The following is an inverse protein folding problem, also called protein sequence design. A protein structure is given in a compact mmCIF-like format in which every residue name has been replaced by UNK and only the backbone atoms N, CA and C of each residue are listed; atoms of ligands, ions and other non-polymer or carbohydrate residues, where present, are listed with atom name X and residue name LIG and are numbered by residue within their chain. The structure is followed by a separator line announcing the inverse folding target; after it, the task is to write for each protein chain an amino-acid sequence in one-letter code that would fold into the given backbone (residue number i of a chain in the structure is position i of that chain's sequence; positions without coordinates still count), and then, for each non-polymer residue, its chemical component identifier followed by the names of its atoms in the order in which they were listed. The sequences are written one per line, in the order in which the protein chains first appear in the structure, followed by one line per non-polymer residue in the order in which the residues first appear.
data_IF_558155078865
#
_entry.id   IF_558155078865
#
_cell.length_a   1.000
_cell.length_b   1.000
_cell.length_c   1.000
_cell.angle_alpha   90.00
_cell.angle_beta   90.00
_cell.angle_gamma   90.00
#
_symmetry.space_group_name_H-M   'P 1'
#
loop_
_entity.id
_entity.type
_entity.pdbx_description
1 polymer ?
#
# COMPACT_ATOMS: atom_id res chain seq x y z
N UNK A 1 13.11 9.85 3.97
CA UNK A 1 12.16 9.34 4.17
C UNK A 1 11.10 10.66 4.00
N UNK A 2 9.69 10.18 3.71
CA UNK A 2 8.86 11.39 3.84
C UNK A 2 7.38 10.84 4.02
N UNK A 3 6.84 11.46 5.21
CA UNK A 3 5.73 11.67 5.80
C UNK A 3 4.39 11.64 4.74
N UNK A 4 3.76 10.78 4.45
CA UNK A 4 2.64 10.74 3.68
C UNK A 4 1.54 10.13 4.42
N UNK A 5 0.09 10.43 3.81
CA UNK A 5 -1.04 10.10 4.67
C UNK A 5 -1.91 9.43 3.31
N UNK A 6 -2.27 8.26 4.52
CA UNK A 6 -3.23 7.32 2.59
C UNK A 6 -4.49 7.95 2.87
N UNK A 7 -5.28 8.23 1.56
CA UNK A 7 -6.80 8.49 1.47
C UNK A 7 -7.68 7.87 1.79
N UNK A 8 -7.76 6.19 2.22
CA UNK A 8 -8.43 5.73 3.00
C UNK A 8 -8.93 6.14 3.95
N UNK A 9 -8.10 7.05 4.42
CA UNK A 9 -8.28 7.29 6.69
C UNK A 9 -9.10 8.90 5.58
N UNK A 10 -9.27 9.30 4.61
CA UNK A 10 -9.54 10.72 4.32
C UNK A 10 -11.42 9.84 3.46
N UNK A 11 -11.88 9.39 4.11
CA UNK A 11 -12.56 8.51 2.27
C UNK A 11 -14.25 9.16 2.62
N UNK A 12 -14.36 10.99 3.05
CA UNK A 12 -15.18 11.22 3.38
C UNK A 12 -15.05 12.53 2.87
N UNK A 13 -13.82 12.49 2.10
CA UNK A 13 -13.52 14.23 1.55
C UNK A 13 -13.26 14.13 0.17
N UNK A 14 -13.68 14.54 -1.00
CA UNK A 14 -13.22 14.65 -2.33
C UNK A 14 -11.68 14.69 -2.29
N UNK A 15 -10.79 14.35 -3.54
CA UNK A 15 -9.64 13.71 -3.23
C UNK A 15 -9.09 14.90 -3.56
N UNK A 16 -9.04 16.26 -4.15
CA UNK A 16 -8.17 17.25 -4.24
C UNK A 16 -8.76 17.87 -2.77
N UNK A 17 -9.35 18.08 -2.46
CA UNK A 17 -9.61 18.75 -1.14
C UNK A 17 -8.82 17.80 0.14
N UNK A 18 -8.71 16.51 -0.11
CA UNK A 18 -7.80 15.53 0.47
C UNK A 18 -6.73 15.81 0.53
N UNK A 19 -6.15 16.08 -0.75
CA UNK A 19 -4.76 16.06 -1.25
C UNK A 19 -4.22 17.81 -0.20
N UNK A 20 -4.90 18.84 -0.74
CA UNK A 20 -4.82 19.63 -0.10
C UNK A 20 -4.50 20.19 1.30
N UNK A 21 -5.86 19.59 2.15
CA UNK A 21 -5.66 19.76 3.26
C UNK A 21 -4.42 18.46 3.60
N UNK A 22 -3.67 17.75 3.26
CA UNK A 22 -2.98 16.96 3.99
C UNK A 22 -1.28 17.94 3.80
N UNK A 23 -1.30 18.64 2.15
CA UNK A 23 -0.01 19.71 1.96
C UNK A 23 -0.45 20.50 3.07
N UNK A 24 -1.43 21.28 3.05
CA UNK A 24 -1.63 22.31 4.58
C UNK A 24 -1.25 21.76 6.04
N UNK A 25 -1.39 20.35 6.01
CA UNK A 25 -1.01 19.74 7.69
C UNK A 25 0.52 19.66 7.59
N UNK A 26 1.53 19.81 6.63
CA UNK A 26 2.58 19.57 6.16
C UNK A 26 3.40 18.04 5.75
N UNK A 27 2.35 17.48 5.30
CA UNK A 27 2.54 15.74 4.34
C UNK A 27 3.46 16.36 3.16
N UNK A 28 4.67 15.64 2.79
CA UNK A 28 5.67 15.58 1.58
C UNK A 28 4.85 14.68 0.56
N UNK A 29 4.06 13.52 1.15
CA UNK A 29 3.24 12.82 0.14
C UNK A 29 1.78 12.36 0.63
N UNK A 30 1.17 11.72 -0.29
CA UNK A 30 -0.25 11.08 -0.38
C UNK A 30 0.05 9.69 -0.65
N UNK A 31 -0.40 8.98 -0.03
CA UNK A 31 -1.12 7.24 -0.74
C UNK A 31 -2.69 7.62 -1.45
N UNK A 32 -2.51 7.31 -2.47
CA UNK A 32 -3.57 7.29 -3.28
C UNK A 32 -4.31 6.41 -3.03
N UNK A 33 -5.75 5.89 -2.25
CA UNK A 33 -6.16 4.76 -2.64
C UNK A 33 -7.38 4.77 -3.84
N UNK A 34 -7.58 3.91 -4.65
CA UNK A 34 -8.53 3.64 -5.49
C UNK A 34 -9.80 3.62 -5.23
N UNK A 35 -10.75 4.20 -5.65
CA UNK A 35 -11.96 3.91 -4.99
C UNK A 35 -12.75 4.83 -5.88
N UNK A 36 -14.15 4.68 -5.58
CA UNK A 36 -15.43 5.21 -6.29
C UNK A 36 -15.29 6.51 -6.77
N UNK A 37 -14.34 7.53 -5.71
CA UNK A 37 -14.55 8.89 -5.82
C UNK A 37 -13.30 9.24 -5.91
N UNK A 38 -12.01 8.22 -5.98
CA UNK A 38 -10.85 8.96 -5.96
C UNK A 38 -10.26 7.60 -7.76
N UNK A 39 -10.05 8.70 -8.63
CA UNK A 39 -9.18 7.70 -9.42
C UNK A 39 -9.74 6.51 -9.88
N UNK A 40 -11.29 6.21 -10.03
CA UNK A 40 -11.56 5.32 -10.19
C UNK A 40 -11.61 5.04 -11.58
N UNK A 41 -11.15 4.01 -11.96
CA UNK A 41 -10.29 3.40 -13.45
C UNK A 41 -11.36 3.12 -14.40
N UNK A 42 -12.60 3.04 -14.40
CA UNK A 42 -13.53 2.43 -14.94
C UNK A 42 -14.86 3.67 -15.41
N UNK A 43 -14.81 4.58 -15.16
CA UNK A 43 -15.42 6.10 -15.27
C UNK A 43 -14.58 6.81 -16.22
N UNK A 44 -15.45 7.70 -17.41
CA UNK A 44 -15.07 8.82 -17.90
C UNK A 44 -14.15 9.75 -17.69
N UNK A 45 -14.54 10.47 -16.41
CA UNK A 45 -13.85 11.28 -15.74
C UNK A 45 -12.85 11.06 -15.17
N UNK A 46 -12.30 10.31 -15.34
CA UNK A 46 -10.88 9.65 -14.70
C UNK A 46 -9.57 10.09 -15.29
N UNK A 47 -9.86 10.50 -16.71
CA UNK A 47 -8.87 11.70 -17.59
C UNK A 47 -8.49 12.67 -16.52
N UNK A 48 -9.83 13.36 -16.17
CA UNK A 48 -9.70 15.12 -15.82
C UNK A 48 -9.24 14.91 -14.58
N UNK A 49 -9.59 13.98 -14.09
CA UNK A 49 -9.18 14.05 -12.58
C UNK A 49 -7.94 13.76 -12.22
N UNK A 50 -7.41 12.74 -13.17
CA UNK A 50 -5.74 12.70 -13.20
C UNK A 50 -4.96 14.17 -13.57
N UNK A 51 -5.55 14.67 -14.71
CA UNK A 51 -4.96 15.88 -14.47
C UNK A 51 -5.00 17.44 -13.51
N UNK A 52 -6.12 16.98 -12.54
CA UNK A 52 -6.09 18.27 -11.63
C UNK A 52 -5.38 17.59 -10.61
N UNK A 53 -5.34 16.09 -10.01
CA UNK A 53 -4.29 15.72 -8.65
C UNK A 53 -3.15 15.85 -9.26
N UNK A 54 -2.41 15.45 -10.43
CA UNK A 54 -0.98 15.74 -11.22
C UNK A 54 -0.71 17.50 -10.78
N UNK A 55 -1.81 18.71 -11.02
CA UNK A 55 -1.15 19.78 -10.46
C UNK A 55 -1.70 20.05 -8.85
N UNK A 56 -1.79 19.34 -8.82
CA UNK A 56 -1.94 19.67 -7.34
C UNK A 56 -0.57 18.87 -6.44
N UNK A 57 -0.26 18.08 -7.01
CA UNK A 57 0.60 17.19 -6.85
C UNK A 57 2.40 17.90 -6.94
N UNK A 58 1.87 18.33 -8.09
CA UNK A 58 3.07 19.53 -8.54
C UNK A 58 2.93 21.17 -7.62
N UNK A 59 2.09 21.55 -7.72
CA UNK A 59 1.92 22.72 -6.99
C UNK A 59 2.07 22.41 -5.69
N UNK A 60 2.38 21.78 -4.81
CA UNK A 60 2.21 21.29 -3.49
C UNK A 60 3.67 20.77 -3.01
N UNK A 61 4.39 20.03 -4.09
CA UNK A 61 5.92 19.40 -4.34
C UNK A 61 5.39 18.21 -3.68
N UNK A 62 4.39 17.53 -3.91
CA UNK A 62 4.06 15.91 -2.75
C UNK A 62 4.20 15.06 -3.68
N UNK A 63 4.80 13.62 -3.07
CA UNK A 63 5.01 12.69 -3.88
C UNK A 63 3.66 11.86 -3.51
N UNK A 64 3.79 10.85 -4.57
CA UNK A 64 2.78 10.35 -4.27
C UNK A 64 2.92 8.60 -4.36
N UNK A 65 2.32 7.67 -3.95
CA UNK A 65 1.72 6.50 -4.27
C UNK A 65 0.33 5.80 -4.64
N UNK A 66 -0.04 4.52 -5.25
CA UNK A 66 -1.12 4.35 -5.55
C UNK A 66 -1.61 3.40 -4.62
N UNK A 67 -2.62 2.72 -4.11
CA UNK A 67 -3.06 1.87 -3.33
C UNK A 67 -4.12 1.00 -3.91
N UNK A 68 -4.23 -0.37 -3.92
CA UNK A 68 -5.12 -0.98 -4.38
C UNK A 68 -6.07 -1.82 -3.77
N UNK A 69 -6.03 -1.01 -2.47
CA UNK A 69 -7.45 -2.06 -1.47
C UNK A 69 -8.69 -2.01 -2.62
N UNK A 70 -9.14 -1.33 -3.08
CA UNK A 70 -10.60 -1.30 -3.74
C UNK A 70 -11.70 -1.75 -2.90
N UNK A 71 -11.43 -1.65 -2.14
CA UNK A 71 -12.79 -2.00 -0.91
C UNK A 71 -14.17 -2.13 -1.69
N UNK A 72 -15.10 -1.33 -2.06
CA UNK A 72 -16.12 -2.26 -3.16
C UNK A 72 -16.02 -1.62 -4.27
N UNK A 73 -15.11 -1.13 -5.17
CA UNK A 73 -14.92 -0.69 -6.15
C UNK A 73 -15.36 -1.37 -7.37
N UNK A 74 -14.47 -3.36 -7.22
CA UNK A 74 -14.82 -4.38 -7.77
C UNK A 74 -16.26 -5.05 -7.61
N UNK A 75 -16.38 -5.70 -6.24
CA UNK A 75 -17.81 -6.01 -5.88
C UNK A 75 -18.68 -5.05 -5.34
N UNK A 76 -19.46 -4.67 -4.90
CA UNK A 76 -20.30 -3.67 -4.58
C UNK A 76 -21.33 -4.58 -3.32
N UNK A 77 -20.92 -5.90 -2.99
CA UNK A 77 -21.19 -6.85 -2.33
C UNK A 77 -20.36 -7.30 -1.05
N UNK A 78 -18.92 -7.71 -1.76
CA UNK A 78 -17.60 -8.41 -0.94
C UNK A 78 -17.03 -7.21 -0.77
N UNK A 79 -16.10 -6.34 0.43
CA UNK A 79 -15.28 -5.78 0.52
C UNK A 79 -14.04 -6.39 -0.37
N UNK A 80 -13.00 -5.69 -1.02
CA UNK A 80 -11.67 -6.02 -1.65
C UNK A 80 -12.04 -7.39 -2.37
N UNK A 81 -13.12 -7.87 -2.61
CA UNK A 81 -13.29 -8.92 -3.63
C UNK A 81 -13.50 -8.34 -5.19
N UNK A 82 -13.09 -9.04 -6.32
CA UNK A 82 -12.25 -10.16 -6.80
C UNK A 82 -11.11 -9.89 -6.36
N UNK A 83 -10.00 -10.58 -6.19
CA UNK A 83 -8.44 -10.63 -5.58
C UNK A 83 -7.98 -11.28 -6.65
N UNK A 84 -7.03 -11.36 -6.39
CA UNK A 84 -5.49 -12.10 -7.62
C UNK A 84 -5.79 -13.86 -7.05
N UNK A 85 -6.32 -14.24 -5.91
CA UNK A 85 -6.71 -15.78 -5.49
C UNK A 85 -8.24 -16.19 -5.53
N UNK A 86 -9.12 -15.20 -5.79
CA UNK A 86 -10.36 -15.69 -5.83
C UNK A 86 -10.67 -16.71 -6.83
N UNK A 87 -12.06 -17.67 -6.40
CA UNK A 87 -11.72 -18.79 -7.29
C UNK A 87 -12.08 -18.77 -8.27
N UNK A 88 -13.37 -17.84 -9.16
CA UNK A 88 -13.81 -17.17 -10.22
C UNK A 88 -12.54 -16.80 -10.83
N UNK A 89 -11.79 -17.89 -11.95
CA UNK A 89 -11.51 -17.37 -12.77
C UNK A 89 -11.91 -15.51 -13.59
N UNK A 90 -13.42 -15.21 -14.05
CA UNK A 90 -13.26 -13.78 -14.14
C UNK A 90 -13.12 -13.07 -13.55
N UNK A 91 -13.34 -13.37 -11.82
CA UNK A 91 -13.16 -12.65 -11.08
C UNK A 91 -11.37 -12.44 -11.10
N UNK A 92 -10.40 -13.18 -11.03
CA UNK A 92 -9.46 -13.02 -11.12
C UNK A 92 -9.06 -12.26 -12.24
N UNK A 93 -8.88 -12.44 -13.49
CA UNK A 93 -9.24 -11.71 -14.36
C UNK A 93 -9.71 -10.18 -14.07
N UNK A 94 -10.77 -9.62 -13.95
CA UNK A 94 -11.08 -8.50 -13.59
C UNK A 94 -10.03 -7.71 -12.31
N UNK A 95 -9.38 -8.82 -11.62
CA UNK A 95 -8.40 -7.66 -10.41
C UNK A 95 -6.78 -8.02 -11.24
N UNK A 96 -6.76 -8.57 -12.14
CA UNK A 96 -5.60 -7.94 -12.91
C UNK A 96 -5.67 -6.70 -14.01
N UNK A 97 -6.80 -6.79 -14.37
CA UNK A 97 -7.63 -5.42 -15.43
C UNK A 97 -7.36 -4.20 -14.19
N UNK A 98 -7.51 -4.44 -13.19
CA UNK A 98 -7.76 -3.12 -12.13
C UNK A 98 -6.06 -3.00 -11.90
N UNK A 99 -5.75 -3.64 -11.77
CA UNK A 99 -4.22 -3.36 -11.35
C UNK A 99 -3.56 -3.22 -12.21
N UNK A 100 -3.75 -3.48 -13.87
CA UNK A 100 -2.89 -3.16 -15.02
C UNK A 100 -3.40 -1.46 -15.58
N UNK A 101 -4.68 -1.19 -15.17
CA UNK A 101 -5.61 0.39 -14.59
C UNK A 101 -4.70 1.08 -13.59
N UNK A 102 -4.35 0.27 -12.49
CA UNK A 102 -3.52 1.17 -11.48
C UNK A 102 -2.53 1.42 -11.66
N UNK A 103 -1.51 0.67 -12.53
CA UNK A 103 -0.48 0.72 -13.23
C UNK A 103 -0.25 1.96 -14.08
N UNK A 104 -0.82 1.91 -15.10
CA UNK A 104 -1.09 3.15 -15.61
C UNK A 104 -1.51 4.54 -15.18
N UNK A 105 -2.48 4.85 -14.08
CA UNK A 105 -2.17 5.63 -13.32
C UNK A 105 -1.32 5.83 -12.61
N UNK A 106 -0.81 5.00 -12.18
CA UNK A 106 0.56 5.58 -11.44
C UNK A 106 1.84 5.80 -12.34
N UNK A 107 2.10 5.54 -13.51
CA UNK A 107 2.45 5.91 -14.80
C UNK A 107 2.61 7.23 -14.73
N UNK A 108 1.30 7.84 -15.17
CA UNK A 108 0.36 9.22 -15.16
C UNK A 108 1.09 10.28 -14.70
N UNK A 109 1.25 9.61 -13.32
CA UNK A 109 1.43 10.84 -11.73
C UNK A 109 2.62 10.60 -11.61
N UNK A 110 3.65 9.76 -11.99
CA UNK A 110 4.83 9.72 -11.69
C UNK A 110 5.22 8.84 -10.36
N UNK A 111 4.29 7.86 -9.70
CA UNK A 111 4.06 7.27 -8.74
C UNK A 111 5.22 6.58 -8.03
N UNK A 112 5.29 6.59 -6.87
CA UNK A 112 6.73 6.00 -6.77
C UNK A 112 6.50 4.23 -6.57
N UNK A 113 5.14 3.66 -6.52
CA UNK A 113 4.79 2.10 -6.58
C UNK A 113 3.46 2.26 -6.75
N UNK A 114 3.12 1.21 -6.87
CA UNK A 114 1.57 0.59 -6.84
C UNK A 114 1.53 -0.79 -6.01
N UNK A 115 1.25 0.10 -4.74
CA UNK A 115 0.97 -1.16 -3.50
C UNK A 115 -0.31 -2.41 -4.12
N UNK A 116 -0.08 -3.35 -3.14
CA UNK A 116 -1.09 -4.08 -3.81
C UNK A 116 -0.54 -5.61 -2.58
N UNK A 117 -1.92 -6.26 -2.85
CA UNK A 117 -1.86 -7.55 -2.05
C UNK A 117 -2.56 -8.49 -2.18
N UNK A 118 -1.78 -10.05 -1.62
CA UNK A 118 -2.33 -11.50 -2.25
C UNK A 118 -3.90 -11.78 -2.33
N UNK A 119 -4.45 -11.41 -1.45
CA UNK A 119 -6.00 -11.80 -1.02
C UNK A 119 -6.04 -13.07 -0.27
N UNK A 120 -7.38 -13.00 0.25
CA UNK A 120 -7.95 -14.10 1.36
C UNK A 120 -7.77 -15.00 0.32
N UNK A 121 -7.90 -16.29 0.93
CA UNK A 121 -7.98 -18.45 0.21
C UNK A 121 -9.21 -18.44 0.43
N UNK A 122 -10.04 -18.80 -0.09
CA UNK A 122 -11.39 -19.15 0.16
C UNK A 122 -11.19 -20.68 0.90
N UNK A 123 -12.43 -21.19 1.48
CA UNK A 123 -12.17 -22.65 2.09
C UNK A 123 -12.51 -23.58 1.17
N UNK A 124 -10.96 -24.76 1.79
CA UNK A 124 -11.03 -25.68 0.91
C UNK A 124 -9.97 -25.33 -0.29
N UNK A 125 -9.38 -24.46 -0.50
CA UNK A 125 -8.18 -24.12 -1.55
C UNK A 125 -7.25 -24.68 -0.86
N UNK A 126 -6.43 -25.53 -1.41
CA UNK A 126 -5.08 -25.90 -1.32
C UNK A 126 -3.71 -24.94 -1.82
N UNK A 127 -3.09 -24.63 -0.71
CA UNK A 127 -1.91 -23.85 -0.34
C UNK A 127 -1.29 -23.37 -1.89
N UNK A 128 -0.74 -24.53 -2.62
CA UNK A 128 -0.34 -24.41 -3.98
C UNK A 128 -1.26 -24.04 -5.28
N UNK A 129 -2.45 -24.27 -5.29
CA UNK A 129 -3.46 -23.95 -5.86
C UNK A 129 -3.84 -22.30 -5.86
N UNK A 130 -3.97 -21.90 -4.62
CA UNK A 130 -3.78 -20.52 -4.43
C UNK A 130 -2.51 -19.82 -4.61
N UNK A 131 -1.21 -20.26 -4.10
CA UNK A 131 0.15 -19.97 -4.88
C UNK A 131 0.11 -19.73 -6.75
N UNK A 132 -0.35 -20.63 -7.32
CA UNK A 132 -0.45 -20.48 -8.68
C UNK A 132 -1.45 -19.55 -9.18
N UNK A 133 -2.46 -19.49 -8.83
CA UNK A 133 -3.46 -18.08 -8.96
C UNK A 133 -2.67 -16.91 -8.98
N UNK A 134 -2.04 -16.95 -7.72
CA UNK A 134 -1.32 -15.37 -7.28
C UNK A 134 -0.24 -15.06 -7.86
N UNK A 135 0.77 -16.86 -8.83
CA UNK A 135 1.73 -15.73 -9.50
C UNK A 135 1.08 -15.94 -10.88
N UNK A 136 0.28 -16.55 -11.61
CA UNK A 136 -0.28 -16.13 -12.62
C UNK A 136 -1.00 -15.15 -12.95
N UNK A 137 -1.37 -14.59 -11.82
CA UNK A 137 -2.01 -13.08 -11.92
C UNK A 137 -0.95 -12.14 -12.19
N UNK A 138 -0.10 -12.36 -11.03
CA UNK A 138 1.00 -11.62 -11.37
C UNK A 138 2.11 -11.47 -12.39
N UNK A 139 2.14 -12.55 -12.73
CA UNK A 139 2.78 -12.75 -14.05
C UNK A 139 2.49 -11.44 -15.35
N UNK A 140 0.94 -11.39 -15.37
CA UNK A 140 0.65 -10.61 -16.55
C UNK A 140 0.79 -9.33 -15.73
N UNK A 141 0.77 -8.96 -14.28
CA UNK A 141 1.00 -7.78 -13.85
C UNK A 141 2.23 -6.95 -13.60
N UNK A 142 2.97 -8.19 -13.51
CA UNK A 142 4.82 -7.70 -13.75
C UNK A 142 4.98 -7.34 -15.06
N UNK A 143 4.53 -8.12 -15.80
CA UNK A 143 4.78 -7.81 -17.55
C UNK A 143 3.94 -6.28 -17.89
N UNK A 144 2.93 -6.24 -17.57
CA UNK A 144 2.53 -5.01 -17.63
C UNK A 144 3.52 -3.54 -17.03
N UNK A 145 3.55 -3.66 -15.77
CA UNK A 145 4.43 -3.01 -14.96
C UNK A 145 5.80 -2.92 -15.43
N UNK A 146 6.38 -3.82 -16.08
CA UNK A 146 7.90 -3.32 -17.18
C UNK A 146 7.79 -2.84 -17.90
N UNK A 147 6.50 -2.68 -19.02
CA UNK A 147 6.35 -1.84 -20.60
C UNK A 147 5.91 -0.29 -19.85
N UNK A 148 5.12 -0.11 -18.62
CA UNK A 148 4.90 1.15 -18.03
C UNK A 148 6.31 1.78 -16.80
N UNK A 149 6.94 0.61 -16.78
CA UNK A 149 8.32 1.46 -15.53
C UNK A 149 7.86 1.67 -14.77
N UNK A 150 6.81 0.94 -13.51
CA UNK A 150 6.37 1.06 -12.91
C UNK A 150 6.41 -0.18 -11.44
N UNK A 151 7.14 0.11 -10.38
CA UNK A 151 7.15 -0.53 -9.52
C UNK A 151 5.95 -0.83 -8.97
N UNK A 152 6.01 -2.33 -8.79
CA UNK A 152 4.91 -2.86 -8.20
C UNK A 152 5.29 -3.50 -6.27
N UNK A 153 4.57 -2.92 -5.30
CA UNK A 153 4.85 -2.78 -4.09
C UNK A 153 3.75 -3.96 -3.42
N UNK A 154 4.27 -5.78 -3.29
CA UNK A 154 3.84 -6.77 -2.36
C UNK A 154 3.81 -6.15 -0.62
N UNK A 155 2.24 -6.05 -0.39
CA UNK A 155 2.00 -5.94 1.00
C UNK A 155 1.58 -7.52 1.74
N UNK A 156 2.56 -8.05 2.49
CA UNK A 156 2.46 -9.00 3.29
C UNK A 156 0.90 -8.77 4.42
N UNK A 157 0.30 -9.03 3.93
CA UNK A 157 -1.70 -8.29 5.17
C UNK A 157 -1.64 -9.76 5.44
N UNK A 158 -2.33 -9.15 6.92
CA UNK A 158 -2.63 -10.34 8.00
C UNK A 158 -4.08 -11.07 7.14
N UNK A 159 -4.21 -12.27 7.52
CA UNK A 159 -5.22 -13.09 7.07
C UNK A 159 -5.50 -13.42 5.66
N UNK A 160 -4.43 -13.13 4.95
CA UNK A 160 -4.15 -13.06 3.52
C UNK A 160 -3.10 -14.56 2.82
N UNK A 161 -3.48 -14.61 1.56
CA UNK A 161 -1.96 -15.54 1.09
C UNK A 161 -0.58 -15.61 1.41
N UNK A 162 -0.52 -14.04 1.10
CA UNK A 162 0.52 -13.92 1.92
C UNK A 162 0.36 -13.00 2.78
N UNK A 163 0.85 -13.28 4.16
CA UNK A 163 0.48 -13.06 5.35
C UNK A 163 1.74 -12.27 6.22
N UNK A 164 2.85 -12.84 6.05
CA UNK A 164 4.32 -12.61 6.70
C UNK A 164 5.34 -12.25 5.44
N UNK A 165 6.80 -11.68 6.01
CA UNK A 165 7.98 -11.87 5.07
C UNK A 165 8.26 -12.80 4.70
N UNK A 166 7.93 -14.22 5.22
CA UNK A 166 8.32 -15.05 5.16
C UNK A 166 7.82 -15.95 3.82
N UNK A 167 6.56 -15.62 3.94
CA UNK A 167 5.35 -16.04 2.32
C UNK A 167 5.73 -15.05 1.62
N UNK A 168 6.21 -13.78 1.92
CA UNK A 168 6.46 -13.10 0.24
C UNK A 168 8.16 -13.48 -0.26
N UNK A 169 8.57 -14.07 0.81
CA UNK A 169 9.79 -14.70 0.29
C UNK A 169 9.36 -16.16 -0.77
N UNK A 170 8.70 -17.00 -0.15
CA UNK A 170 8.12 -18.10 -0.99
C UNK A 170 7.55 -17.99 -1.77
N UNK A 171 6.63 -16.33 -1.99
CA UNK A 171 6.09 -15.97 -3.33
C UNK A 171 7.32 -15.68 -4.62
N UNK A 172 8.38 -14.62 -3.92
CA UNK A 172 9.63 -14.56 -4.68
C UNK A 172 10.05 -16.05 -5.39
N UNK A 173 10.44 -16.69 -4.32
CA UNK A 173 11.14 -18.30 -4.79
C UNK A 173 10.11 -19.29 -5.94
N UNK A 174 8.74 -18.87 -5.69
CA UNK A 174 7.55 -19.52 -6.87
C UNK A 174 7.90 -18.59 -7.99
N UNK A 175 7.96 -17.76 -8.08
CA UNK A 175 8.02 -16.70 -9.39
C UNK A 175 9.32 -17.28 -10.15
N UNK A 176 10.41 -16.84 -9.26
CA UNK A 176 11.56 -17.60 -9.85
C UNK A 176 11.51 -18.70 -10.63
N UNK A 177 11.04 -19.58 -9.90
CA UNK A 177 11.16 -21.09 -10.42
C UNK A 177 10.01 -21.48 -11.75
N UNK A 178 9.60 -20.30 -12.04
CA UNK A 178 8.75 -19.88 -13.40
C UNK A 178 9.27 -19.33 -14.30
N UNK A 179 10.49 -18.54 -14.07
CA UNK A 179 11.35 -17.95 -14.74
C UNK A 179 10.96 -16.17 -14.75
N UNK A 180 10.03 -15.98 -13.76
CA UNK A 180 9.52 -14.44 -13.91
C UNK A 180 10.06 -13.68 -13.27
N UNK A 181 10.78 -12.19 -14.07
CA UNK A 181 11.58 -11.56 -13.86
C UNK A 181 10.74 -10.97 -12.39
N UNK A 182 11.63 -10.49 -11.29
CA UNK A 182 10.35 -9.88 -10.16
C UNK A 182 11.35 -8.31 -10.04
N UNK A 183 12.24 -7.87 -10.83
CA UNK A 183 12.85 -6.82 -10.53
C UNK A 183 12.40 -5.92 -10.07
N UNK A 184 10.73 -5.83 -10.85
CA UNK A 184 9.92 -4.45 -10.46
C UNK A 184 8.95 -4.96 -9.12
N UNK A 185 8.88 -6.24 -8.32
CA UNK A 185 8.34 -6.19 -7.51
C UNK A 185 9.10 -6.02 -6.35
N UNK A 186 8.48 -5.09 -5.46
CA UNK A 186 9.33 -4.95 -4.09
C UNK A 186 8.39 -5.24 -3.36
N UNK A 187 8.84 -5.02 -1.88
CA UNK A 187 8.03 -4.89 -0.69
C UNK A 187 7.51 -3.39 -0.33
N UNK A 188 6.16 -3.89 0.25
CA UNK A 188 5.27 -2.53 1.12
C UNK A 188 5.59 -3.37 2.57
N UNK A 189 5.84 -2.72 3.22
CA UNK A 189 6.31 -3.09 4.76
C UNK A 189 4.99 -2.39 5.73
N UNK A 190 4.23 -3.01 6.30
CA UNK A 190 3.33 -2.26 7.33
C UNK A 190 3.78 -2.89 8.72
N UNK A 191 4.15 -1.40 9.39
CA UNK A 191 4.84 -1.74 10.75
C UNK A 191 3.72 -2.38 11.59
N UNK A 192 2.79 -1.95 11.62
CA UNK A 192 1.46 -2.34 12.38
C UNK A 192 1.48 -3.85 12.05
N UNK A 193 0.94 -4.54 10.81
CA UNK A 193 1.17 -5.71 10.54
C UNK A 193 2.50 -6.72 10.72
N UNK A 194 3.60 -6.41 10.96
CA UNK A 194 4.85 -6.89 11.38
C UNK A 194 4.39 -6.82 12.97
N UNK A 195 3.81 -6.00 14.14
CA UNK A 195 3.74 -6.34 14.75
C UNK A 195 2.91 -7.13 15.10
N UNK A 196 1.67 -7.26 14.96
CA UNK A 196 0.83 -8.00 15.17
C UNK A 196 0.90 -9.59 14.67
N UNK A 197 1.50 -9.74 13.77
CA UNK A 197 1.97 -10.60 13.38
C UNK A 197 3.30 -11.42 14.26
N UNK A 198 3.56 -10.73 15.04
CA UNK A 198 5.29 -11.22 15.52
C UNK A 198 6.34 -11.21 15.05
N UNK A 199 6.54 -10.62 13.89
CA UNK A 199 7.56 -10.39 13.67
C UNK A 199 8.63 -9.22 13.46
N UNK A 200 8.54 -9.58 14.79
CA UNK A 200 9.81 -8.50 15.76
C UNK A 200 11.66 -8.95 16.20
N UNK A 201 12.18 -8.14 16.21
CA UNK A 201 12.27 -7.04 16.24
C UNK A 201 11.52 -5.85 14.82
N UNK A 202 10.70 -5.11 14.40
CA UNK A 202 10.73 -4.37 13.37
C UNK A 202 11.96 -3.87 12.82
N UNK A 203 12.98 -3.23 13.12
CA UNK A 203 14.22 -2.75 13.20
C UNK A 203 14.63 -3.36 11.94
N UNK A 204 15.23 -4.74 12.46
CA UNK A 204 15.80 -5.86 12.21
C UNK A 204 14.84 -6.39 10.42
N UNK A 205 13.53 -6.31 10.03
CA UNK A 205 12.83 -6.58 9.26
C UNK A 205 13.43 -5.73 8.23
N UNK A 206 13.22 -4.77 8.51
CA UNK A 206 13.53 -3.25 7.98
C UNK A 206 15.02 -3.33 7.65
N UNK A 207 15.80 -3.57 8.26
CA UNK A 207 17.26 -3.57 7.69
C UNK A 207 17.54 -4.75 6.81
N UNK A 208 17.04 -6.26 7.10
CA UNK A 208 17.10 -7.15 6.10
C UNK A 208 16.45 -7.27 4.92
N UNK A 209 15.39 -6.28 4.92
CA UNK A 209 14.21 -6.07 3.69
C UNK A 209 14.65 -4.65 3.15
N UNK A 210 16.19 -4.11 3.14
CA UNK A 210 16.30 -3.06 2.41
C UNK A 210 16.48 -2.59 1.25
N UNK A 211 16.65 -3.78 0.62
CA UNK A 211 16.88 -3.84 -1.15
C UNK A 211 15.75 -3.89 -2.26
N UNK A 212 14.86 -4.78 -1.09
CA UNK A 212 13.33 -4.99 -1.93
C UNK A 212 12.90 -3.85 -1.44
N UNK A 213 12.67 -2.90 -0.25
CA UNK A 213 11.29 -2.42 0.36
C UNK A 213 11.43 -1.07 -0.62
N UNK A 214 9.97 -0.42 -1.18
CA UNK A 214 9.40 0.19 -1.63
C UNK A 214 8.63 1.40 -1.18
N UNK A 215 7.90 1.10 -0.32
CA UNK A 215 6.80 1.52 0.37
C UNK A 215 6.79 1.21 1.88
N UNK A 216 6.06 2.09 2.41
CA UNK A 216 5.94 1.50 4.07
C UNK A 216 4.66 2.45 4.48
N UNK A 217 3.53 1.70 5.44
CA UNK A 217 2.37 1.85 5.93
C UNK A 217 2.98 2.24 7.41
N UNK A 218 2.24 3.06 7.79
CA UNK A 218 2.48 3.48 9.33
C UNK A 218 1.42 3.56 10.25
N UNK A 219 1.22 2.49 11.10
CA UNK A 219 0.15 3.40 12.46
C UNK A 219 0.22 2.26 13.58
N UNK A 220 -0.14 2.04 14.86
CA UNK A 220 -0.16 1.70 15.59
C UNK A 220 -1.11 0.69 16.04
N UNK A 221 -0.83 -0.19 16.51
CA UNK A 221 -1.31 -1.99 16.58
C UNK A 221 -0.86 -2.68 17.64
N UNK A 222 -1.83 -3.97 18.51
CA UNK A 222 -1.16 -4.51 19.46
C UNK A 222 -1.29 -5.81 18.69
N UNK A 223 -0.08 -6.88 19.72
CA UNK A 223 0.31 -7.81 19.25
C UNK A 223 -0.91 -8.99 19.02
N UNK A 224 -0.91 -9.43 18.32
CA UNK A 224 -2.30 -10.62 17.59
C UNK A 224 -3.67 -9.53 17.35
N UNK A 225 -3.50 -8.64 17.43
CA UNK A 225 -4.68 -7.84 16.55
C UNK A 225 -4.60 -6.73 15.20
N UNK A 226 -4.88 -7.19 14.81
CA UNK A 226 -4.78 -6.64 13.05
C UNK A 226 -6.15 -5.62 13.23
N UNK A 227 -5.85 -4.26 14.08
CA UNK A 227 -6.50 -3.23 13.96
C UNK A 227 -5.78 -2.14 13.88
N UNK A 228 -5.89 -0.93 12.52
CA UNK A 228 -4.94 0.49 13.20
C UNK A 228 -5.43 1.30 13.90
N UNK A 229 -4.36 1.48 15.02
CA UNK A 229 -4.48 2.66 16.30
C UNK A 229 -4.05 3.73 15.19
N UNK A 230 -4.19 5.00 16.25
CA UNK A 230 -3.71 5.65 16.26
C UNK A 230 -2.60 5.89 17.42
N UNK A 231 -1.41 6.49 16.91
CA UNK A 231 -0.56 6.04 17.65
C UNK A 231 -0.40 6.83 19.42
N UNK A 232 0.05 5.83 20.14
CA UNK A 232 0.54 5.88 21.30
C UNK A 232 -0.93 4.75 22.02
N UNK A 233 -2.21 4.52 21.13
CA UNK A 233 -3.06 3.33 21.28
C UNK A 233 -2.81 2.38 21.08
N UNK A 234 -1.55 1.62 20.73
CA UNK A 234 -1.11 0.41 20.56
C UNK A 234 -0.09 -0.01 21.44
N UNK A 235 1.25 -0.34 20.81
CA UNK A 235 1.94 -1.21 21.64
C UNK A 235 3.67 -1.09 21.01
N UNK A 236 3.37 -0.30 19.29
CA UNK A 236 4.51 -0.16 18.63
C UNK A 236 5.57 1.15 19.33
N UNK A 237 6.57 0.36 19.43
CA UNK A 237 7.97 1.69 19.73
C UNK A 237 8.60 1.93 18.76
N UNK A 238 7.93 3.48 18.18
CA UNK A 238 8.01 3.78 17.10
C UNK A 238 9.47 4.61 17.09
N UNK A 239 10.60 5.24 17.66
CA UNK A 239 11.79 5.56 17.76
C UNK A 239 12.92 4.71 16.96
N UNK A 240 12.98 3.37 17.31
CA UNK A 240 13.67 2.03 16.80
C UNK A 240 13.20 2.15 15.23
N UNK A 241 12.10 1.80 15.09
CA UNK A 241 11.24 1.60 13.29
C UNK A 241 12.17 3.16 12.41
N UNK A 242 11.15 4.12 13.09
CA UNK A 242 11.96 5.59 12.60
C UNK A 242 13.62 5.50 12.18
N UNK A 243 14.49 5.21 13.54
CA UNK A 243 16.00 4.94 13.22
C UNK A 243 16.36 3.79 12.57
N UNK A 244 16.00 2.73 12.10
CA UNK A 244 16.19 1.63 10.87
C UNK A 244 15.59 2.23 9.78
N UNK A 245 14.62 2.90 9.54
CA UNK A 245 14.47 3.63 8.31
C UNK A 245 15.51 4.62 7.51
N UNK A 246 15.77 5.34 8.51
CA UNK A 246 16.71 6.23 8.27
C UNK A 246 17.98 5.84 7.89
N UNK A 247 18.74 4.71 9.23
CA UNK A 247 19.76 4.24 9.17
C UNK A 247 20.20 3.41 7.23
N UNK A 248 18.68 2.82 7.18
CA UNK A 248 19.05 2.21 5.41
C UNK A 248 18.86 2.88 4.11
N UNK A 249 18.66 4.51 5.05
CA UNK A 249 19.00 5.71 3.63
C UNK A 249 17.30 5.51 3.52
N UNK A 250 16.23 5.04 3.44
CA UNK A 250 14.67 5.11 2.83
C UNK A 250 14.64 6.41 2.32
N UNK A 251 14.29 6.41 1.10
CA UNK A 251 13.95 7.90 1.07
C UNK A 251 12.62 8.18 0.50
N UNK A 252 11.70 6.92 0.41
CA UNK A 252 10.25 6.48 0.20
C UNK A 252 9.70 7.35 0.97
N UNK A 253 7.96 6.84 0.54
CA UNK A 253 6.92 7.34 1.28
C UNK A 253 6.83 6.26 2.56
N UNK A 254 6.30 7.09 3.71
CA UNK A 254 5.96 6.52 4.60
C UNK A 254 4.50 7.05 5.19
N UNK A 255 3.41 6.41 4.80
CA UNK A 255 2.39 6.41 5.04
C UNK A 255 1.55 6.25 6.04
N UNK A 256 0.96 7.41 6.54
CA UNK A 256 0.13 6.74 7.69
C UNK A 256 -0.82 6.14 7.27
N UNK A 257 -1.33 4.65 7.85
CA UNK A 257 -2.62 4.46 7.47
C UNK A 257 -3.90 3.77 8.64
N UNK A 258 -4.52 5.29 8.66
CA UNK A 258 -5.81 5.29 9.20
C UNK A 258 -7.40 5.23 9.20
N UNK A 259 -7.07 3.44 8.40
CA UNK A 259 -8.51 3.52 7.66
C UNK A 259 -9.88 3.69 8.44
N UNK A 260 -9.83 3.29 9.39
CA UNK A 260 -11.46 3.51 10.56
C UNK A 260 -11.13 5.17 11.45
N UNK A 261 -10.52 6.02 10.74
CA UNK A 261 -10.90 7.38 11.07
C UNK A 261 -10.99 8.37 10.32
N UNK A 262 -11.80 7.98 9.20
CA UNK A 262 -12.35 8.89 8.09
C UNK A 262 -13.46 9.62 8.54
N UNK A 263 -14.60 8.84 9.94
CA UNK A 263 -15.19 10.22 10.44
C UNK A 263 -14.50 11.50 11.16
N UNK A 264 -13.11 11.30 11.40
CA UNK A 264 -12.68 12.31 12.16
C UNK A 264 -10.78 12.71 11.14
N UNK A 265 -11.71 12.36 10.28
CA UNK A 265 -9.92 12.29 8.96
C UNK A 265 -9.17 13.51 9.39
N UNK A 266 -9.74 14.69 8.91
CA UNK A 266 -8.34 15.78 9.54
C UNK A 266 -7.79 16.56 10.89
N UNK A 267 -8.69 15.60 11.85
CA UNK A 267 -8.01 15.62 13.45
C UNK A 267 -6.82 14.70 13.18
N UNK A 268 -7.02 13.25 12.51
CA UNK A 268 -6.58 11.97 12.90
C UNK A 268 -5.40 12.54 12.04
N UNK A 269 -5.61 12.85 10.97
CA UNK A 269 -4.29 13.46 9.85
C UNK A 269 -3.16 14.08 10.46
N UNK A 270 -3.73 15.62 11.27
CA UNK A 270 -2.91 16.02 11.80
C UNK A 270 -2.30 15.78 13.24
N UNK A 271 -2.81 14.82 13.82
CA UNK A 271 -2.55 13.81 15.35
C UNK A 271 -1.32 13.05 15.02
N UNK A 272 -1.73 12.60 14.00
CA UNK A 272 -0.62 11.55 13.58
C UNK A 272 1.13 12.58 12.80
N UNK A 273 0.21 13.32 12.16
CA UNK A 273 1.61 14.18 11.46
C UNK A 273 2.54 14.61 13.05
N UNK A 274 1.99 14.90 13.85
CA UNK A 274 2.32 15.91 14.92
C UNK A 274 3.09 14.68 15.77
N UNK A 275 2.82 13.51 15.93
CA UNK A 275 3.38 12.55 16.07
C UNK A 275 4.80 12.40 15.79
N UNK A 276 4.84 11.87 14.02
CA UNK A 276 5.87 11.33 13.52
C UNK A 276 6.38 12.69 13.30
N UNK A 277 6.30 13.75 12.74
CA UNK A 277 7.27 14.70 12.21
C UNK A 277 8.34 14.91 13.08
N UNK A 278 8.47 14.74 14.25
CA UNK A 278 9.26 15.18 15.50
C UNK A 278 10.84 13.58 15.22
N UNK A 279 9.99 12.76 15.38
CA UNK A 279 10.66 11.52 15.39
C UNK A 279 11.55 11.61 13.78
N UNK A 280 11.00 12.06 12.90
CA UNK A 280 11.77 11.85 11.50
C UNK A 280 12.74 13.12 11.81
N UNK A 281 12.41 14.04 11.88
CA UNK A 281 13.33 15.45 11.76
C UNK A 281 14.73 15.13 12.71
N UNK A 282 14.11 14.45 13.52
CA UNK A 282 16.09 13.67 14.60
C UNK A 282 16.76 12.54 14.07
N UNK A 283 16.35 12.29 13.19
CA UNK A 283 16.49 10.78 12.53
C UNK A 283 16.82 11.63 10.81
N UNK A 284 16.71 12.66 10.36
CA UNK A 284 17.16 13.09 8.92
C UNK A 284 18.42 13.80 8.29
#
# INVERSE_FOLDING_TARGET
MLLAYNTNGLAHHDLLEAIALLADIGYRGVSITLDHHALNPYVERTDSQLGSVAELLTGHNLFCVIETGARFLLDPRTKHEPTLVTDDPAGRARRVDFLCRAIDIAARLNAGCVSLWSGVVSDGVGDRQAFSRLVGGLTTVLDHAGRQGVVLALEPEPGMLVDTLARYDDLLGELSAQHVDTALLRLTIDIGHLHCQGEVPIAEQIERRRDRLANVHIEDMRAGEHEHLMFDEGEIDFPPVIAALAKIGYAGLVGVELSRHSHEGPTAARRAYNYLSPLVAANG
#
